data_IF_672015899984
#
_entry.id   IF_672015899984
#
_cell.length_a   1.000
_cell.length_b   1.000
_cell.length_c   1.000
_cell.angle_alpha   90.00
_cell.angle_beta   90.00
_cell.angle_gamma   90.00
#
_symmetry.space_group_name_H-M   'P 1'
#
loop_
_entity.id
_entity.type
_entity.pdbx_description
1 polymer ?
#
# COMPACT_ATOMS: atom_id res chain seq x y z
N UNK A 1 8.41 -38.60 16.90
CA UNK A 1 7.35 -38.68 15.87
C UNK A 1 6.47 -37.63 15.19
N UNK A 2 7.59 -36.00 16.01
CA UNK A 2 6.72 -34.94 15.52
C UNK A 2 7.28 -34.29 14.47
N UNK A 3 8.13 -34.75 13.36
CA UNK A 3 9.07 -34.34 12.27
C UNK A 3 7.73 -35.19 11.24
N UNK A 4 7.36 -35.55 10.63
CA UNK A 4 6.37 -35.62 9.26
C UNK A 4 5.38 -34.74 9.45
N UNK A 5 5.12 -34.70 10.53
CA UNK A 5 3.55 -33.57 10.85
C UNK A 5 3.88 -31.89 10.42
N UNK A 6 5.17 -31.57 10.46
CA UNK A 6 5.87 -30.32 10.54
C UNK A 6 5.97 -30.03 9.04
N UNK A 7 6.85 -30.73 8.57
CA UNK A 7 7.36 -31.11 7.43
C UNK A 7 5.78 -30.92 6.28
N UNK A 8 4.74 -31.73 7.10
CA UNK A 8 3.87 -31.64 5.71
C UNK A 8 2.98 -30.41 5.84
N UNK A 9 2.98 -29.64 7.13
CA UNK A 9 2.66 -28.26 6.80
C UNK A 9 3.23 -27.35 6.63
N UNK A 10 4.43 -27.18 6.27
CA UNK A 10 5.53 -26.54 6.04
C UNK A 10 5.39 -26.65 4.09
N UNK A 11 5.12 -28.04 3.75
CA UNK A 11 4.49 -27.90 2.51
C UNK A 11 3.70 -27.54 1.50
N UNK A 12 2.65 -27.65 2.72
CA UNK A 12 1.27 -27.45 1.87
C UNK A 12 1.20 -26.04 2.19
N UNK A 13 1.76 -25.08 3.00
CA UNK A 13 1.90 -23.79 3.16
C UNK A 13 2.81 -23.14 1.87
N UNK A 14 3.42 -23.50 1.67
CA UNK A 14 4.39 -23.31 0.62
C UNK A 14 3.61 -23.57 -0.77
N UNK A 15 3.06 -24.61 -0.93
CA UNK A 15 1.71 -25.23 -2.46
C UNK A 15 0.82 -24.15 -2.14
N UNK A 16 0.55 -23.59 -1.33
CA UNK A 16 -0.66 -22.65 -1.48
C UNK A 16 -0.49 -21.27 -1.31
N UNK A 17 1.02 -20.37 -0.92
CA UNK A 17 1.74 -19.63 -1.75
C UNK A 17 2.03 -19.68 -2.72
N UNK A 18 2.66 -20.50 -3.50
CA UNK A 18 2.37 -20.68 -4.62
C UNK A 18 1.92 -20.41 -5.83
N UNK A 19 0.57 -21.17 -5.17
CA UNK A 19 -0.71 -21.37 -5.74
C UNK A 19 -1.26 -19.77 -6.41
N UNK A 20 -1.65 -19.10 -4.92
CA UNK A 20 -1.80 -17.97 -4.60
C UNK A 20 -1.14 -16.64 -5.77
N UNK A 21 0.37 -17.07 -5.71
CA UNK A 21 1.30 -16.28 -6.32
C UNK A 21 0.79 -16.81 -8.02
N UNK A 22 0.70 -18.06 -8.25
CA UNK A 22 0.80 -18.05 -9.93
C UNK A 22 -0.60 -17.48 -10.31
N UNK A 23 -1.18 -17.89 -9.46
CA UNK A 23 -2.99 -17.49 -9.61
C UNK A 23 -2.74 -15.53 -9.66
N UNK A 24 -1.97 -15.20 -8.60
CA UNK A 24 -2.07 -13.56 -8.87
C UNK A 24 -1.47 -13.32 -9.69
N UNK A 25 -0.43 -13.57 -10.08
CA UNK A 25 0.75 -12.96 -11.17
C UNK A 25 -0.17 -13.14 -12.88
N UNK A 26 -0.61 -14.25 -12.89
CA UNK A 26 -1.28 -14.50 -14.21
C UNK A 26 -2.53 -13.47 -14.45
N UNK A 27 -3.16 -12.98 -13.22
CA UNK A 27 -3.93 -11.56 -13.65
C UNK A 27 -3.39 -10.66 -13.85
N UNK A 28 -2.20 -10.49 -13.41
CA UNK A 28 -1.59 -9.45 -13.77
C UNK A 28 -0.70 -9.19 -14.52
N UNK A 29 -0.18 -10.06 -15.14
CA UNK A 29 0.66 -10.02 -16.54
C UNK A 29 -0.51 -9.86 -17.70
N UNK A 30 -1.52 -10.76 -17.54
CA UNK A 30 -2.68 -10.93 -18.36
C UNK A 30 -2.70 -9.46 -19.01
N UNK A 31 -2.42 -9.25 -20.59
CA UNK A 31 -2.59 -8.04 -21.47
C UNK A 31 -2.46 -6.95 -20.69
N UNK A 32 -0.68 -6.57 -19.73
CA UNK A 32 -0.71 -5.78 -18.97
C UNK A 32 -0.11 -4.65 -19.85
N UNK A 33 0.25 -4.79 -21.28
CA UNK A 33 0.45 -3.64 -22.05
C UNK A 33 -1.26 -2.73 -22.37
N UNK A 34 -2.35 -3.38 -21.59
CA UNK A 34 -3.46 -2.39 -21.74
C UNK A 34 -3.87 -1.58 -20.25
N UNK A 35 -4.19 -0.84 -20.76
CA UNK A 35 -4.52 0.37 -21.95
C UNK A 35 -3.11 0.62 -22.68
N UNK A 36 -3.04 1.44 -23.74
CA UNK A 36 -2.04 1.82 -24.42
C UNK A 36 -1.95 3.63 -23.47
N UNK A 37 -0.61 3.64 -23.82
CA UNK A 37 0.25 5.08 -23.36
C UNK A 37 0.16 4.83 -22.06
N UNK A 38 0.22 6.41 -21.43
CA UNK A 38 0.03 6.47 -19.99
C UNK A 38 -1.37 6.47 -19.37
N UNK A 39 -1.35 5.95 -18.66
CA UNK A 39 -2.72 6.06 -17.70
C UNK A 39 -2.86 6.73 -16.45
N UNK A 40 -3.49 8.35 -16.01
CA UNK A 40 -3.50 8.75 -15.06
C UNK A 40 -2.24 9.35 -14.60
N UNK A 41 -1.34 8.93 -13.26
CA UNK A 41 -0.05 9.54 -13.16
C UNK A 41 1.32 8.85 -13.60
N UNK A 42 0.76 7.48 -14.57
CA UNK A 42 2.40 7.03 -15.43
C UNK A 42 2.92 8.29 -16.47
N UNK A 43 2.04 9.39 -16.62
CA UNK A 43 2.62 10.19 -17.54
C UNK A 43 3.85 11.27 -16.40
N UNK A 44 3.71 10.95 -15.72
CA UNK A 44 4.61 11.71 -14.64
C UNK A 44 5.92 10.42 -14.26
N UNK A 45 5.77 9.19 -13.62
CA UNK A 45 6.38 8.42 -13.04
C UNK A 45 6.76 7.52 -14.24
N UNK A 46 6.37 7.07 -14.99
CA UNK A 46 7.28 6.43 -15.80
C UNK A 46 8.09 7.71 -16.92
N UNK A 47 7.51 8.11 -17.31
CA UNK A 47 9.31 9.29 -17.98
C UNK A 47 9.77 9.59 -16.85
N UNK A 48 10.01 10.06 -15.80
CA UNK A 48 10.86 10.31 -14.53
C UNK A 48 11.74 9.40 -13.99
N UNK A 49 10.97 7.69 -14.25
CA UNK A 49 11.61 7.03 -13.86
C UNK A 49 12.77 6.39 -15.03
N UNK A 50 12.10 6.93 -16.10
CA UNK A 50 13.38 6.80 -17.54
C UNK A 50 14.24 7.98 -17.38
N UNK A 51 14.26 8.77 -17.11
CA UNK A 51 14.70 10.04 -16.56
C UNK A 51 16.11 9.68 -15.70
N UNK A 52 15.41 8.94 -14.31
CA UNK A 52 16.29 9.00 -13.33
C UNK A 52 16.99 7.54 -13.89
N UNK A 53 16.72 6.47 -14.88
CA UNK A 53 17.56 5.64 -14.98
C UNK A 53 18.89 5.91 -15.98
N UNK A 54 18.46 7.32 -16.72
CA UNK A 54 20.06 7.26 -17.95
C UNK A 54 20.16 8.69 -17.33
N UNK A 55 19.76 9.45 -16.79
CA UNK A 55 20.38 10.71 -16.18
C UNK A 55 20.46 10.40 -14.58
N UNK A 56 20.29 9.63 -13.73
CA UNK A 56 20.21 9.98 -12.52
C UNK A 56 19.01 11.33 -11.58
N UNK A 57 18.83 11.81 -12.73
CA UNK A 57 17.87 12.86 -11.99
C UNK A 57 16.80 13.05 -12.89
N UNK A 58 15.38 13.77 -12.56
CA UNK A 58 14.32 14.06 -13.65
C UNK A 58 15.16 15.25 -14.05
N UNK A 59 14.85 15.01 -15.44
CA UNK A 59 14.28 15.84 -16.45
C UNK A 59 13.19 15.86 -17.13
N UNK A 60 12.99 17.11 -17.91
CA UNK A 60 11.95 17.49 -18.87
C UNK A 60 12.45 16.32 -20.06
N UNK A 61 11.25 15.98 -20.76
CA UNK A 61 11.64 15.11 -22.23
C UNK A 61 11.65 15.47 -23.17
N UNK A 62 11.83 17.40 -23.41
CA UNK A 62 11.64 18.02 -24.02
C UNK A 62 12.67 19.45 -23.59
N UNK A 63 14.13 18.90 -23.94
CA UNK A 63 15.01 19.88 -23.96
C UNK A 63 15.98 19.69 -22.50
N UNK A 64 16.11 18.72 -21.91
CA UNK A 64 16.81 18.41 -21.02
C UNK A 64 16.70 19.37 -19.79
N UNK A 65 15.84 20.28 -19.59
CA UNK A 65 15.66 21.04 -18.35
C UNK A 65 15.30 20.00 -16.83
N UNK A 66 15.61 21.07 -15.57
CA UNK A 66 15.45 19.97 -14.47
C UNK A 66 13.73 19.99 -14.18
N UNK A 67 13.77 18.85 -13.76
CA UNK A 67 11.97 18.99 -13.53
C UNK A 67 11.68 18.70 -11.88
N UNK A 68 10.61 19.60 -11.45
CA UNK A 68 10.64 19.84 -10.11
C UNK A 68 9.62 18.49 -9.78
N UNK A 69 9.89 17.35 -9.34
CA UNK A 69 9.01 16.51 -8.76
C UNK A 69 8.72 16.60 -7.12
N UNK A 70 7.60 15.71 -7.35
CA UNK A 70 7.07 16.10 -5.43
C UNK A 70 7.09 14.85 -4.48
N UNK A 71 7.55 13.76 -5.51
CA UNK A 71 7.41 12.61 -4.51
C UNK A 71 9.11 12.31 -4.51
N UNK A 72 9.79 11.28 -3.40
CA UNK A 72 11.23 10.93 -3.74
C UNK A 72 11.03 10.01 -4.39
N UNK A 73 12.50 9.19 -4.54
CA UNK A 73 12.78 9.45 -5.97
C UNK A 73 12.48 6.89 -5.75
N UNK A 74 12.10 6.49 -4.61
CA UNK A 74 12.48 4.64 -4.67
C UNK A 74 11.21 4.60 -5.31
N UNK A 75 9.87 4.86 -5.46
CA UNK A 75 8.88 4.18 -6.18
C UNK A 75 8.73 4.05 -7.67
N UNK A 76 9.97 5.65 -7.84
CA UNK A 76 10.18 5.69 -9.86
C UNK A 76 11.38 4.74 -9.98
N UNK A 77 12.37 4.31 -8.90
CA UNK A 77 13.69 3.45 -9.09
C UNK A 77 13.00 1.66 -9.41
N UNK A 78 11.49 1.23 -8.87
CA UNK A 78 11.03 0.18 -8.99
C UNK A 78 10.38 0.21 -10.58
N UNK A 79 10.54 1.15 -11.04
CA UNK A 79 9.51 1.49 -12.34
C UNK A 79 10.82 1.29 -12.60
N UNK A 80 11.57 2.31 -12.62
CA UNK A 80 12.71 2.41 -13.65
C UNK A 80 13.58 0.66 -14.08
N UNK A 81 13.44 -0.11 -12.72
CA UNK A 81 14.24 -1.29 -12.98
C UNK A 81 13.32 -2.40 -14.03
N UNK A 82 11.76 -2.21 -14.24
CA UNK A 82 11.03 -2.77 -14.68
C UNK A 82 11.57 -2.27 -16.52
N UNK A 83 11.74 -1.35 -16.71
CA UNK A 83 12.23 -0.55 -18.24
C UNK A 83 13.52 -0.36 -18.41
N UNK A 84 14.41 -1.11 -17.26
CA UNK A 84 15.75 -1.45 -17.71
C UNK A 84 15.86 -2.40 -18.07
N UNK A 85 15.06 -3.30 -18.55
CA UNK A 85 14.53 -4.88 -18.42
C UNK A 85 14.29 -5.32 -19.58
N UNK A 86 13.18 -4.57 -19.48
CA UNK A 86 12.18 -4.76 -20.81
C UNK A 86 12.06 -3.39 -21.81
N UNK A 87 11.93 -2.63 -21.78
CA UNK A 87 12.49 -1.74 -22.46
C UNK A 87 11.08 -0.03 -21.91
N UNK A 88 11.25 0.56 -22.48
CA UNK A 88 10.66 2.09 -22.07
C UNK A 88 8.59 1.60 -23.05
N UNK A 89 8.44 1.17 -22.74
CA UNK A 89 6.73 0.84 -23.18
C UNK A 89 6.19 0.14 -21.48
N UNK A 90 5.00 -0.08 -22.13
CA UNK A 90 3.80 -0.07 -21.24
C UNK A 90 4.00 -1.23 -20.07
N UNK A 91 4.50 -2.50 -20.84
CA UNK A 91 4.99 -3.68 -20.10
C UNK A 91 5.63 -3.22 -19.34
N UNK A 92 7.12 -2.73 -19.57
CA UNK A 92 8.58 -2.48 -18.94
C UNK A 92 8.02 -1.55 -17.81
N UNK A 93 7.25 -0.58 -17.86
CA UNK A 93 7.09 0.35 -16.88
C UNK A 93 6.08 -0.34 -15.42
N UNK A 94 5.24 -1.17 -15.96
CA UNK A 94 4.08 -1.60 -15.23
C UNK A 94 4.28 -2.84 -14.49
N UNK A 95 5.65 -3.75 -14.90
CA UNK A 95 5.77 -5.52 -14.61
C UNK A 95 6.30 -5.41 -12.86
N UNK A 96 6.76 -3.83 -12.72
CA UNK A 96 7.37 -4.05 -10.81
C UNK A 96 6.42 -3.63 -10.28
N UNK A 97 5.38 -2.74 -10.91
CA UNK A 97 3.78 -3.05 -9.95
C UNK A 97 3.10 -4.40 -9.98
N UNK A 98 2.96 -4.96 -10.88
CA UNK A 98 2.46 -6.20 -11.51
C UNK A 98 3.19 -7.55 -10.46
N UNK A 99 4.65 -7.44 -10.05
CA UNK A 99 5.43 -8.22 -9.57
C UNK A 99 5.39 -7.84 -7.88
N UNK A 100 5.13 -6.37 -7.72
CA UNK A 100 5.24 -6.08 -6.18
C UNK A 100 3.81 -6.55 -5.67
N UNK A 101 2.64 -6.35 -6.13
CA UNK A 101 0.93 -6.68 -5.90
C UNK A 101 1.24 -8.11 -5.67
N UNK A 102 1.90 -8.99 -6.75
CA UNK A 102 1.59 -10.63 -6.65
C UNK A 102 2.64 -10.94 -5.15
N UNK A 103 3.97 -10.29 -5.01
CA UNK A 103 4.67 -10.68 -3.57
C UNK A 103 3.77 -10.44 -2.46
N UNK A 104 2.83 -9.03 -2.31
CA UNK A 104 1.74 -8.58 -1.14
C UNK A 104 0.96 -9.61 -0.68
N UNK A 105 0.23 -10.35 -1.96
CA UNK A 105 -0.84 -11.35 -1.84
C UNK A 105 -0.38 -12.75 -0.75
N UNK A 106 1.15 -13.20 -1.88
CA UNK A 106 1.78 -14.14 -1.11
C UNK A 106 2.31 -13.89 0.54
N UNK A 107 2.47 -12.45 0.72
CA UNK A 107 3.36 -11.89 1.90
C UNK A 107 2.29 -11.94 3.15
N UNK A 108 0.74 -11.35 2.75
CA UNK A 108 -0.11 -11.18 3.66
C UNK A 108 -1.07 -12.46 4.15
N UNK A 109 -0.69 -13.68 3.29
CA UNK A 109 -0.82 -14.94 4.29
C UNK A 109 -0.16 -15.27 4.96
N UNK A 110 1.24 -15.11 4.89
CA UNK A 110 2.44 -15.24 6.42
C UNK A 110 2.34 -14.27 7.39
N UNK A 111 1.56 -13.20 6.93
CA UNK A 111 1.22 -12.27 8.04
C UNK A 111 0.27 -12.94 8.97
N UNK A 112 -1.17 -13.30 7.86
CA UNK A 112 -2.21 -13.93 8.77
C UNK A 112 -1.61 -14.64 9.52
N UNK A 113 -1.05 -15.94 9.60
CA UNK A 113 -0.10 -17.35 9.82
C UNK A 113 0.16 -16.63 10.97
N UNK A 114 1.03 -15.25 11.27
CA UNK A 114 1.86 -15.02 12.34
C UNK A 114 1.02 -14.41 13.13
N UNK A 115 -0.22 -14.01 12.80
CA UNK A 115 -1.29 -12.61 13.38
C UNK A 115 -2.53 -13.89 14.12
N UNK A 116 -2.61 -14.90 13.02
CA UNK A 116 -3.87 -16.31 13.92
C UNK A 116 -3.55 -17.07 14.25
N UNK A 117 -2.13 -17.47 13.60
CA UNK A 117 -1.59 -19.39 13.40
C UNK A 117 -2.93 -20.05 13.01
N UNK A 118 -3.44 -20.03 12.06
CA UNK A 118 -4.67 -20.99 11.68
C UNK A 118 -4.34 -20.63 10.37
N UNK A 119 -4.88 -21.43 9.55
CA UNK A 119 -4.16 -21.97 7.86
C UNK A 119 -5.24 -21.44 7.26
N UNK A 120 -6.84 -21.47 7.44
CA UNK A 120 -8.17 -21.28 6.95
C UNK A 120 -7.98 -20.01 6.98
N UNK A 121 -7.37 -18.70 8.29
CA UNK A 121 -7.45 -17.46 7.92
C UNK A 121 -6.11 -16.88 7.37
N UNK A 122 -4.98 -17.79 6.80
CA UNK A 122 -4.07 -17.14 6.35
C UNK A 122 -4.94 -17.48 5.00
N UNK A 123 -5.07 -18.45 4.38
CA UNK A 123 -5.44 -18.57 3.15
C UNK A 123 -6.69 -17.35 2.90
N UNK A 124 -7.45 -17.20 3.35
CA UNK A 124 -8.55 -16.64 3.49
C UNK A 124 -7.96 -15.01 3.41
N UNK A 125 -6.68 -14.24 3.96
CA UNK A 125 -6.00 -13.38 3.42
C UNK A 125 -6.13 -13.06 2.13
N UNK A 126 -5.09 -14.40 1.34
CA UNK A 126 -4.84 -14.35 0.49
C UNK A 126 -5.64 -14.71 -0.32
N UNK A 127 -6.90 -14.78 -0.25
CA UNK A 127 -7.76 -14.88 -1.53
C UNK A 127 -8.51 -13.66 -1.25
N UNK A 128 -8.82 -12.87 -0.05
CA UNK A 128 -9.31 -11.53 -0.83
C UNK A 128 -8.46 -10.78 -0.99
N UNK A 129 -7.15 -10.66 -0.81
CA UNK A 129 -5.83 -9.72 -1.17
C UNK A 129 -6.14 -10.24 -2.83
N UNK A 130 -6.25 -11.31 -3.09
CA UNK A 130 -6.26 -11.69 -4.67
C UNK A 130 -7.71 -11.34 -5.41
N UNK A 131 -8.80 -11.00 -4.66
CA UNK A 131 -10.09 -10.91 -4.86
C UNK A 131 -10.91 -9.31 -4.60
N UNK A 132 -9.45 -8.56 -4.66
CA UNK A 132 -9.67 -6.89 -4.49
C UNK A 132 -9.50 -6.33 -5.57
N UNK A 133 -10.44 -5.73 -6.31
CA UNK A 133 -10.55 -5.02 -7.83
C UNK A 133 -8.95 -3.67 -8.04
N UNK A 134 -9.33 -3.03 -6.24
CA UNK A 134 -8.24 -1.87 -6.20
C UNK A 134 -6.79 -2.53 -6.38
N UNK A 135 -6.63 -3.32 -5.82
CA UNK A 135 -5.53 -4.34 -5.57
C UNK A 135 -5.03 -4.72 -7.32
N UNK A 136 -5.86 -5.45 -7.46
CA UNK A 136 -5.51 -5.77 -8.94
C UNK A 136 -5.26 -4.35 -9.77
N UNK A 137 -5.73 -3.40 -10.02
CA UNK A 137 -5.97 -2.58 -11.01
C UNK A 137 -4.31 -1.79 -10.74
N UNK A 138 -4.40 -1.54 -9.15
CA UNK A 138 -2.96 -0.82 -8.92
C UNK A 138 -2.23 -1.75 -8.97
N UNK A 139 -1.98 -3.04 -9.24
CA UNK A 139 -0.55 -3.84 -9.68
C UNK A 139 -0.49 -3.90 -11.26
N UNK A 140 -1.08 -3.11 -12.54
CA UNK A 140 -0.92 -2.96 -13.39
C UNK A 140 -0.83 -1.95 -14.16
N UNK A 141 -0.69 -1.15 -12.54
CA UNK A 141 -0.24 0.39 -13.32
C UNK A 141 0.38 1.13 -12.59
N UNK A 142 1.86 1.52 -13.10
CA UNK A 142 2.74 2.28 -12.47
C UNK A 142 2.40 3.49 -11.84
N UNK A 143 1.86 3.03 -10.67
CA UNK A 143 1.49 4.45 -9.59
C UNK A 143 2.75 4.12 -8.45
N UNK A 144 2.89 5.18 -7.54
CA UNK A 144 4.02 4.97 -6.66
C UNK A 144 3.21 4.26 -5.56
N UNK A 145 1.68 4.25 -5.39
CA UNK A 145 0.72 3.56 -4.38
C UNK A 145 1.08 2.56 -3.72
N UNK A 146 1.23 1.99 -4.91
CA UNK A 146 1.54 0.04 -4.55
C UNK A 146 2.78 -0.26 -3.64
N UNK A 147 4.04 0.66 -4.46
CA UNK A 147 5.42 0.02 -3.85
C UNK A 147 5.07 0.93 -2.44
N UNK A 148 4.58 1.96 -1.85
CA UNK A 148 4.24 2.28 -0.74
C UNK A 148 3.11 1.30 0.24
N UNK A 149 2.38 0.88 -0.16
CA UNK A 149 1.37 -0.64 -0.25
C UNK A 149 2.24 -1.80 0.44
N UNK A 150 3.56 -1.61 -0.75
CA UNK A 150 4.43 -2.75 -0.86
C UNK A 150 5.14 -2.94 0.62
N UNK A 151 5.90 -1.97 0.68
CA UNK A 151 6.75 -1.45 1.86
C UNK A 151 6.75 -1.56 2.97
N UNK A 152 4.99 -1.13 3.05
CA UNK A 152 4.70 -0.77 4.52
C UNK A 152 4.10 -2.21 5.00
N UNK A 153 4.01 -3.21 4.05
CA UNK A 153 3.44 -4.28 4.58
C UNK A 153 4.37 -5.14 4.61
N UNK A 154 5.74 -5.09 4.04
CA UNK A 154 6.80 -5.74 4.55
C UNK A 154 7.81 -5.24 5.55
N UNK A 155 7.27 -3.74 6.42
CA UNK A 155 7.89 -3.38 7.71
C UNK A 155 6.89 -3.77 8.49
N UNK A 156 5.73 -4.04 8.38
CA UNK A 156 4.49 -4.75 9.32
C UNK A 156 4.83 -6.41 9.37
N UNK A 157 5.23 -6.98 8.46
CA UNK A 157 5.78 -8.66 8.60
C UNK A 157 7.14 -8.65 9.24
N UNK A 158 8.20 -7.17 9.09
CA UNK A 158 9.53 -7.55 10.14
C UNK A 158 9.01 -7.33 11.07
N UNK A 159 8.18 -6.02 11.38
CA UNK A 159 7.78 -5.80 12.80
C UNK A 159 7.00 -7.38 13.96
N UNK A 160 6.21 -8.27 13.36
CA UNK A 160 5.67 -9.04 13.90
C UNK A 160 6.59 -9.99 14.12
N UNK A 161 8.31 -10.18 13.26
CA UNK A 161 8.99 -10.87 13.62
C UNK A 161 9.86 -10.62 14.52
N UNK A 162 9.69 -9.29 15.24
CA UNK A 162 10.37 -8.33 16.10
C UNK A 162 12.22 -8.51 15.12
N UNK A 163 12.15 -7.85 14.29
CA UNK A 163 13.26 -7.60 12.99
C UNK A 163 13.26 -6.55 12.70
N UNK A 164 13.08 -5.35 14.22
CA UNK A 164 12.82 -4.19 14.15
C UNK A 164 14.00 -3.15 13.42
N UNK A 165 15.44 -3.69 12.82
CA UNK A 165 16.11 -2.78 12.22
C UNK A 165 15.32 -3.05 10.54
N UNK A 166 14.77 -4.39 10.45
CA UNK A 166 14.44 -4.93 8.59
C UNK A 166 12.86 -3.57 8.58
N UNK A 167 12.12 -3.41 9.34
CA UNK A 167 11.20 -3.31 9.60
C UNK A 167 11.67 -1.36 9.46
N UNK A 168 12.58 -1.07 10.15
CA UNK A 168 12.65 0.81 9.66
C UNK A 168 13.02 0.60 8.38
N UNK A 169 14.24 -0.46 7.81
CA UNK A 169 14.45 -0.47 6.42
C UNK A 169 13.68 -0.35 5.41
N UNK A 170 12.46 -1.24 5.85
CA UNK A 170 11.11 -1.23 5.06
C UNK A 170 10.35 -0.05 5.06
N UNK A 171 10.29 0.98 6.31
CA UNK A 171 9.23 1.90 6.02
C UNK A 171 9.96 3.10 5.93
N UNK A 172 11.33 3.00 5.83
CA UNK A 172 12.54 4.14 5.71
C UNK A 172 12.18 3.97 4.17
N UNK A 173 12.48 2.84 2.97
CA UNK A 173 12.02 2.99 1.84
C UNK A 173 10.45 3.22 1.17
N UNK A 174 9.13 2.79 2.21
CA UNK A 174 8.06 3.40 2.16
C UNK A 174 7.93 4.56 1.89
N UNK A 175 8.49 5.84 2.89
CA UNK A 175 8.80 6.76 3.23
C UNK A 175 9.40 7.22 1.95
N UNK A 176 10.67 6.87 1.25
CA UNK A 176 11.04 7.55 0.11
C UNK A 176 10.76 7.03 -1.05
N UNK A 177 9.17 6.64 -0.89
CA UNK A 177 8.84 6.15 -1.80
C UNK A 177 7.68 7.30 -1.97
N UNK A 178 6.75 7.32 -1.03
CA UNK A 178 5.76 8.84 -0.57
C UNK A 178 5.71 8.91 0.30
N UNK A 179 5.97 10.10 1.15
CA UNK A 179 5.56 10.66 2.58
C UNK A 179 4.88 10.32 3.52
N UNK A 180 3.55 9.61 2.88
CA UNK A 180 3.04 9.27 3.70
C UNK A 180 3.03 7.76 4.25
N UNK A 181 4.42 7.42 3.74
CA UNK A 181 5.09 6.39 4.45
C UNK A 181 5.48 6.08 6.40
N UNK A 182 5.75 7.85 6.49
CA UNK A 182 6.28 8.16 7.91
C UNK A 182 5.38 8.31 8.73
N UNK A 183 3.30 7.76 8.43
CA UNK A 183 2.47 7.82 9.40
C UNK A 183 2.58 6.54 10.00
N UNK A 184 3.14 5.59 8.93
CA UNK A 184 3.72 4.16 9.60
C UNK A 184 4.39 3.84 10.15
N UNK A 185 5.92 4.66 10.03
CA UNK A 185 6.89 4.82 11.03
C UNK A 185 6.62 5.16 12.48
N UNK A 186 5.83 6.53 12.87
CA UNK A 186 5.17 6.82 13.59
C UNK A 186 4.85 5.70 14.63
N UNK A 187 3.34 5.18 13.63
CA UNK A 187 2.79 4.37 14.38
C UNK A 187 3.47 3.16 14.88
N UNK A 188 4.48 2.77 14.40
CA UNK A 188 5.34 1.40 14.38
C UNK A 188 6.61 2.00 15.37
N UNK A 189 6.68 2.80 15.34
CA UNK A 189 7.56 3.15 16.38
C UNK A 189 6.85 3.24 18.02
N UNK A 190 5.57 4.44 18.18
CA UNK A 190 4.43 4.14 19.15
C UNK A 190 4.60 2.86 19.57
N UNK A 191 3.81 2.06 19.03
CA UNK A 191 3.37 0.44 19.27
C UNK A 191 4.46 -0.07 19.89
N UNK A 192 5.86 -0.28 19.38
CA UNK A 192 6.86 -0.60 19.62
C UNK A 192 7.53 -0.42 21.39
N UNK A 193 7.15 1.14 21.55
CA UNK A 193 7.33 1.52 23.17
C UNK A 193 6.34 1.29 23.87
N UNK A 194 4.95 1.28 23.41
CA UNK A 194 3.74 0.62 24.08
C UNK A 194 3.93 -1.00 24.58
N UNK A 195 4.40 -1.54 23.83
CA UNK A 195 4.62 -3.13 23.97
C UNK A 195 5.13 -3.30 25.22
N UNK A 196 6.93 -2.73 25.16
CA UNK A 196 7.75 -2.98 25.95
C UNK A 196 7.54 -2.17 27.08
N UNK A 197 6.73 -0.71 27.44
CA UNK A 197 6.07 -0.49 29.02
C UNK A 197 5.26 -1.63 29.18
N UNK A 198 4.39 -2.03 28.71
CA UNK A 198 3.61 -3.22 29.07
C UNK A 198 3.77 -4.37 29.62
N UNK A 199 5.27 -4.58 28.86
CA UNK A 199 6.16 -5.78 28.99
C UNK A 199 6.65 -5.63 30.30
N UNK A 200 7.30 -4.31 30.35
CA UNK A 200 7.93 -3.65 31.89
C UNK A 200 7.18 -3.88 33.54
N UNK A 201 5.41 -3.50 33.02
CA UNK A 201 4.57 -3.43 33.69
C UNK A 201 4.23 -4.83 34.04
N UNK A 202 4.12 -5.72 32.96
CA UNK A 202 3.55 -6.73 33.31
C UNK A 202 4.95 -7.96 34.14
N UNK A 203 6.09 -7.13 34.15
CA UNK A 203 7.39 -8.37 34.69
C UNK A 203 7.15 -7.40 36.27
N UNK A 204 6.72 -6.74 36.26
CA UNK A 204 6.35 -6.03 37.79
C UNK A 204 7.90 -4.89 38.19
N UNK A 205 8.42 -4.36 36.96
CA UNK A 205 9.72 -3.66 36.97
C UNK A 205 9.26 -2.42 37.53
N UNK A 206 9.62 -2.02 39.16
CA UNK A 206 9.59 -0.69 39.92
C UNK A 206 9.48 0.39 39.42
N UNK A 207 10.27 0.55 38.31
CA UNK A 207 10.45 2.02 37.32
C UNK A 207 9.88 1.60 35.95
N UNK A 208 8.65 1.10 35.71
CA UNK A 208 8.83 0.38 33.82
C UNK A 208 9.00 1.35 32.73
N UNK A 209 8.70 2.67 32.94
CA UNK A 209 9.40 4.20 32.23
C UNK A 209 10.53 4.53 32.28
N UNK A 210 11.20 4.33 33.22
CA UNK A 210 12.67 4.81 33.48
C UNK A 210 13.33 3.48 32.49
N UNK A 211 13.13 2.34 33.15
CA UNK A 211 13.92 0.81 32.51
C UNK A 211 13.41 1.18 31.17
N UNK A 212 12.13 1.27 30.44
CA UNK A 212 12.34 1.53 28.87
C UNK A 212 12.97 2.67 28.28
N UNK A 213 12.87 3.58 28.93
CA UNK A 213 13.88 4.78 28.56
C UNK A 213 15.03 4.71 28.45
N UNK A 214 15.62 3.85 29.60
CA UNK A 214 17.28 3.49 29.53
C UNK A 214 17.76 2.42 28.98
N UNK A 215 16.54 1.02 28.45
CA UNK A 215 16.51 -0.30 28.04
C UNK A 215 16.74 0.35 26.51
N UNK A 216 15.71 0.54 26.00
CA UNK A 216 14.93 0.24 25.11
C UNK A 216 15.34 1.41 24.11
N UNK A 217 14.54 3.07 24.31
CA UNK A 217 14.16 4.11 24.06
C UNK A 217 15.49 4.25 22.36
N UNK A 218 16.63 4.86 22.90
CA UNK A 218 17.46 4.62 21.89
C UNK A 218 17.44 3.85 20.69
N UNK A 219 17.65 2.23 21.37
CA UNK A 219 17.38 1.57 20.14
C UNK A 219 16.31 1.59 19.43
N UNK A 220 15.16 1.96 19.55
CA UNK A 220 14.70 1.96 19.17
C UNK A 220 14.15 3.65 18.26
N UNK A 221 14.69 4.58 18.94
CA UNK A 221 14.98 5.79 18.32
C UNK A 221 16.04 5.12 16.64
N UNK A 222 16.87 4.69 17.13
CA UNK A 222 17.83 3.95 15.90
C UNK A 222 17.03 3.54 15.07
N UNK A 223 16.03 2.33 15.43
CA UNK A 223 15.45 1.71 14.27
C UNK A 223 14.20 2.67 13.61
N UNK A 224 13.82 3.17 14.10
CA UNK A 224 12.36 3.60 13.55
C UNK A 224 12.42 5.50 13.29
N UNK A 225 13.85 5.70 13.67
CA UNK A 225 14.29 7.34 12.95
C UNK A 225 15.40 7.26 12.25
N UNK A 226 16.66 7.04 13.41
CA UNK A 226 17.77 6.89 12.74
C UNK A 226 17.81 6.45 10.99
N UNK A 227 17.98 5.04 11.25
CA UNK A 227 17.82 4.28 9.75
C UNK A 227 17.03 4.54 8.92
N UNK A 228 15.88 4.54 9.06
CA UNK A 228 14.84 5.20 8.04
C UNK A 228 15.17 7.01 7.38
N UNK A 229 15.90 7.77 8.30
CA UNK A 229 16.37 8.89 7.88
C UNK A 229 17.60 8.89 6.78
N UNK A 230 18.20 7.69 7.15
CA UNK A 230 19.77 6.88 6.78
C UNK A 230 19.36 6.78 5.43
N UNK A 231 18.00 5.56 4.97
CA UNK A 231 17.82 4.64 3.75
C UNK A 231 16.97 6.01 3.20
N UNK A 232 15.99 7.04 3.32
CA UNK A 232 15.66 8.22 3.10
C UNK A 232 16.15 9.04 2.35
N UNK A 233 17.85 9.33 2.97
CA UNK A 233 18.84 10.49 2.46
C UNK A 233 19.11 9.67 1.39
N UNK A 234 19.76 8.70 1.81
CA UNK A 234 20.16 7.64 0.35
C UNK A 234 19.64 7.31 -1.14
N UNK A 235 17.80 7.61 -0.77
CA UNK A 235 17.36 7.33 -2.17
C UNK A 235 17.61 9.11 -2.99
N UNK A 236 18.02 10.16 -2.26
CA UNK A 236 18.64 11.13 -2.93
C UNK A 236 19.48 11.44 -3.27
N UNK A 237 21.01 10.49 -3.36
CA UNK A 237 21.72 10.37 -3.75
C UNK A 237 21.87 10.73 -5.13
N UNK A 238 21.19 10.25 -6.43
CA UNK A 238 21.44 11.03 -7.46
C UNK A 238 20.99 12.22 -7.55
N UNK A 239 20.59 12.62 -6.85
CA UNK A 239 20.32 14.26 -7.09
C UNK A 239 21.40 15.10 -5.93
N UNK A 240 21.85 14.25 -4.89
CA UNK A 240 22.79 15.08 -4.66
C UNK A 240 24.57 15.02 -5.69
N UNK A 241 24.27 14.34 -5.79
CA UNK A 241 26.01 14.25 -6.97
C UNK A 241 25.75 14.71 -8.15
N UNK A 242 24.45 15.01 -8.65
CA UNK A 242 24.11 15.58 -10.25
C UNK A 242 23.91 16.66 -9.97
N UNK A 243 24.56 17.51 -10.73
CA UNK A 243 24.74 18.89 -10.74
C UNK A 243 23.33 19.50 -11.65
N UNK A 244 22.38 18.49 -12.21
CA UNK A 244 21.48 19.23 -13.38
C UNK A 244 20.26 18.92 -12.60
N UNK A 245 20.55 18.18 -11.26
CA UNK A 245 19.26 18.18 -10.52
C UNK A 245 18.46 19.60 -10.55
N UNK A 246 16.77 19.41 -10.17
CA UNK A 246 16.03 20.40 -9.92
C UNK A 246 16.43 21.52 -8.72
N UNK A 247 17.13 22.54 -8.90
CA UNK A 247 17.53 23.69 -7.82
C UNK A 247 18.60 23.50 -6.90
N UNK A 248 19.22 22.42 -7.21
CA UNK A 248 20.15 22.01 -6.97
C UNK A 248 21.53 22.40 -6.53
N UNK A 249 21.70 23.90 -7.55
CA UNK A 249 22.08 24.23 -7.13
C UNK A 249 21.78 26.25 -6.22
N UNK A 250 20.97 25.60 -5.69
CA UNK A 250 19.83 26.77 -5.69
C UNK A 250 21.04 27.73 -4.34
N UNK A 251 21.43 27.01 -3.41
CA UNK A 251 22.44 27.57 -1.95
C UNK A 251 23.22 28.22 -2.80
N UNK A 252 23.90 28.54 -4.16
CA UNK A 252 25.10 29.12 -4.52
C UNK A 252 24.42 30.40 -4.57
N UNK A 253 23.40 30.94 -5.00
CA UNK A 253 23.16 32.19 -4.87
C UNK A 253 22.82 32.69 -3.37
N UNK A 254 22.70 32.09 -2.13
CA UNK A 254 21.77 32.69 -1.65
C UNK A 254 23.43 33.02 -0.73
N UNK A 255 22.64 34.18 0.53
CA UNK A 255 23.59 35.16 1.31
C UNK A 255 24.26 34.17 2.19
N UNK A 256 25.38 34.30 2.89
CA UNK A 256 25.71 33.61 4.15
C UNK A 256 24.69 34.18 5.26
N UNK A 257 24.92 33.88 5.74
CA UNK A 257 23.85 33.43 7.04
C UNK A 257 24.23 32.26 8.09
N UNK A 258 23.13 32.14 9.43
CA UNK A 258 23.61 31.51 10.64
C UNK A 258 23.89 30.02 10.13
N UNK A 259 23.22 29.37 8.96
CA UNK A 259 23.35 27.95 8.79
C UNK A 259 24.33 27.87 7.44
N UNK A 260 25.52 28.73 7.62
CA UNK A 260 26.35 28.20 6.10
C UNK A 260 27.35 27.47 6.51
N UNK A 261 27.46 26.79 7.67
CA UNK A 261 28.31 25.62 7.93
C UNK A 261 27.88 24.62 7.52
N UNK A 262 26.46 24.27 6.96
CA UNK A 262 25.84 23.20 6.12
C UNK A 262 26.32 23.33 4.83
N UNK A 263 26.70 22.29 4.01
CA UNK A 263 26.89 21.89 2.98
C UNK A 263 25.71 22.24 1.99
N UNK A 264 26.58 23.06 0.78
CA UNK A 264 25.60 23.81 -0.07
C UNK A 264 24.35 22.60 -0.40
N UNK A 265 24.84 21.13 -0.95
CA UNK A 265 23.77 20.65 -1.58
C UNK A 265 22.89 20.19 -0.54
N UNK A 266 22.89 20.26 0.27
CA UNK A 266 22.31 19.64 1.53
C UNK A 266 21.51 21.31 2.22
N UNK A 267 21.75 22.51 2.19
CA UNK A 267 20.60 23.23 1.73
C UNK A 267 19.86 23.14 0.90
N UNK A 268 20.28 23.24 -0.32
CA UNK A 268 19.40 23.07 -1.56
C UNK A 268 18.07 21.76 -1.40
N UNK A 269 18.85 20.77 -0.75
CA UNK A 269 18.26 19.49 -0.75
C UNK A 269 17.06 19.85 0.37
N UNK A 270 17.38 21.02 1.59
CA UNK A 270 16.43 21.29 2.54
C UNK A 270 15.23 22.16 2.07
N UNK A 271 15.73 23.04 1.02
CA UNK A 271 14.86 24.31 0.13
C UNK A 271 13.92 23.22 -0.80
N UNK A 272 14.73 22.38 -1.60
CA UNK A 272 13.82 21.76 -2.25
C UNK A 272 12.71 21.08 -1.48
N UNK A 273 12.55 20.14 0.19
CA UNK A 273 11.64 19.84 0.68
C UNK A 273 10.86 20.54 0.73
N UNK A 274 11.19 21.73 1.03
CA UNK A 274 10.34 22.89 1.68
C UNK A 274 8.85 23.20 0.29
N UNK A 275 9.66 23.54 -0.88
CA UNK A 275 9.40 23.58 -1.69
C UNK A 275 7.85 22.03 -1.88
N UNK A 276 8.55 21.28 -2.02
CA UNK A 276 7.99 19.62 -2.46
C UNK A 276 6.54 19.70 -0.83
N UNK A 277 6.66 20.13 0.48
CA UNK A 277 5.85 20.41 1.48
C UNK A 277 4.83 21.64 0.76
N UNK A 278 5.27 22.49 0.35
CA UNK A 278 4.32 23.78 0.22
C UNK A 278 3.47 23.50 -0.99
N UNK A 279 4.14 22.37 -1.94
CA UNK A 279 3.15 21.97 -3.34
C UNK A 279 1.68 21.11 -2.26
N UNK A 280 2.44 19.58 -1.70
CA UNK A 280 1.29 18.97 -0.92
C UNK A 280 0.83 19.66 0.11
N UNK A 281 0.64 20.97 0.90
CA UNK A 281 -0.28 21.53 1.45
C UNK A 281 -1.11 22.35 0.70
N UNK A 282 -0.68 22.70 -0.65
CA UNK A 282 -1.28 23.88 -0.96
C UNK A 282 -2.43 23.40 -2.19
N UNK A 283 -2.08 22.44 -2.58
CA UNK A 283 -2.68 21.24 -3.97
C UNK A 283 -4.25 21.43 -3.71
N UNK A 284 -4.63 22.47 -4.55
CA UNK A 284 -6.56 22.73 -4.22
C UNK A 284 -7.00 22.78 -5.60
N UNK A 285 -5.46 21.99 -7.28
CA UNK A 285 -6.38 21.87 -8.34
C UNK A 285 -7.85 20.55 -8.28
N UNK A 286 -8.82 21.49 -8.86
CA UNK A 286 -9.93 20.81 -9.00
C UNK A 286 -9.77 19.79 -9.86
N UNK A 287 -10.37 18.53 -9.28
CA UNK A 287 -10.26 16.96 -10.19
C UNK A 287 -11.75 16.39 -10.54
N UNK A 288 -11.86 15.90 -11.63
CA UNK A 288 -13.44 14.88 -11.87
C UNK A 288 -13.55 13.64 -10.72
N UNK A 289 -12.09 13.26 -10.62
CA UNK A 289 -12.09 12.04 -9.49
C UNK A 289 -11.62 12.30 -8.26
N UNK A 290 -11.38 13.38 -7.45
CA UNK A 290 -11.45 13.46 -6.12
C UNK A 290 -11.85 13.57 -5.36
N UNK A 291 -12.06 12.64 -4.45
CA UNK A 291 -12.62 12.12 -3.72
C UNK A 291 -12.24 11.93 -1.94
N UNK A 292 -13.33 12.94 -1.21
CA UNK A 292 -12.94 12.85 0.23
C UNK A 292 -12.57 11.25 1.31
N UNK A 293 -11.68 11.67 1.81
CA UNK A 293 -11.54 10.61 2.89
C UNK A 293 -13.03 9.69 3.23
N UNK A 294 -13.95 10.63 3.65
CA UNK A 294 -14.93 9.70 3.93
C UNK A 294 -15.71 8.96 3.15
N UNK A 295 -14.89 9.16 1.85
CA UNK A 295 -15.90 8.34 1.03
C UNK A 295 -14.94 7.15 0.61
N UNK A 296 -13.96 7.63 1.14
CA UNK A 296 -12.67 5.91 0.81
C UNK A 296 -13.86 4.57 0.70
N UNK A 297 -13.84 4.48 2.21
CA UNK A 297 -14.21 2.73 2.61
C UNK A 297 -15.42 2.67 2.23
N UNK A 298 -16.62 3.30 1.89
CA UNK A 298 -17.20 3.32 1.47
C UNK A 298 -17.45 2.99 -0.70
N UNK A 299 -16.59 3.68 -0.96
CA UNK A 299 -16.43 3.65 -2.38
C UNK A 299 -17.03 4.73 -3.03
N UNK A 300 -17.24 5.82 -2.32
CA UNK A 300 -17.79 6.53 -3.02
C UNK A 300 -17.83 7.17 -4.14
N UNK A 301 -16.14 7.16 -4.65
CA UNK A 301 -16.05 8.26 -6.09
C UNK A 301 -14.94 7.56 -6.00
N UNK A 302 -14.34 6.28 -7.02
CA UNK A 302 -13.96 5.44 -7.37
C UNK A 302 -12.97 6.31 -8.61
N UNK A 303 -11.83 5.73 -9.12
CA UNK A 303 -11.18 6.85 -10.63
C UNK A 303 -10.91 5.95 -11.31
N UNK A 304 -11.48 6.69 -12.43
CA UNK A 304 -11.08 5.87 -13.81
C UNK A 304 -9.82 6.49 -14.41
N UNK A 305 -9.18 5.27 -14.63
CA UNK A 305 -7.72 5.16 -15.09
C UNK A 305 -7.99 5.54 -16.57
N UNK A 306 -8.91 4.44 -17.10
CA UNK A 306 -9.24 4.88 -18.75
C UNK A 306 -10.77 4.70 -19.35
N UNK A 307 -11.04 5.37 -19.99
CA UNK A 307 -12.46 4.79 -20.64
C UNK A 307 -12.70 5.15 -22.00
N UNK A 308 -13.07 4.30 -22.77
CA UNK A 308 -13.36 4.55 -24.34
C UNK A 308 -14.86 3.79 -24.55
N UNK A 309 -15.34 4.49 -25.88
CA UNK A 309 -16.66 3.72 -25.94
C UNK A 309 -16.33 3.12 -27.79
N UNK A 310 -15.71 1.92 -27.48
CA UNK A 310 -14.80 1.51 -28.35
C UNK A 310 -16.46 1.09 -29.02
N UNK A 311 -16.26 -0.23 -31.01
CA UNK A 311 -17.06 -0.72 -31.07
C UNK A 311 -16.60 -2.29 -30.97
N UNK A 312 -17.62 -3.36 -31.08
CA UNK A 312 -17.00 -4.69 -31.40
C UNK A 312 -17.73 -5.81 -30.21
N UNK A 313 -18.40 -4.96 -29.62
CA UNK A 313 -19.26 -5.58 -28.16
C UNK A 313 -20.11 -6.62 -28.32
N UNK A 314 -20.48 -6.58 -29.94
CA UNK A 314 -21.77 -7.47 -30.53
C UNK A 314 -23.39 -6.15 -30.59
N UNK A 315 -23.31 -5.15 -29.80
CA UNK A 315 -24.22 -4.30 -29.43
C UNK A 315 -23.97 -2.99 -30.10
N UNK A 316 -25.13 -1.95 -30.14
CA UNK A 316 -25.20 -0.94 -31.05
C UNK A 316 -24.11 0.22 -29.99
N UNK A 317 -23.54 0.00 -28.93
CA UNK A 317 -23.40 0.48 -27.74
C UNK A 317 -22.13 0.19 -26.40
N UNK A 318 -20.67 0.26 -26.68
CA UNK A 318 -19.90 -0.63 -26.23
C UNK A 318 -19.31 0.47 -25.31
N UNK A 319 -18.95 -0.20 -23.89
CA UNK A 319 -17.62 0.82 -23.13
C UNK A 319 -16.60 0.21 -23.06
N UNK A 320 -15.57 0.68 -22.16
CA UNK A 320 -13.83 -0.44 -22.13
C UNK A 320 -13.61 0.29 -21.17
N UNK A 321 -13.78 0.36 -19.57
CA UNK A 321 -12.85 0.53 -18.49
C UNK A 321 -11.75 0.28 -17.83
N UNK A 322 -11.12 0.73 -17.24
CA UNK A 322 -10.54 0.52 -16.21
C UNK A 322 -10.68 1.59 -14.98
N UNK A 323 -10.97 0.73 -14.51
CA UNK A 323 -11.44 1.73 -12.51
C UNK A 323 -10.74 1.26 -11.38
N UNK A 324 -10.51 2.02 -10.79
CA UNK A 324 -9.59 2.06 -9.63
C UNK A 324 -10.67 2.07 -8.02
N UNK A 325 -10.93 0.71 -8.19
CA UNK A 325 -12.72 0.31 -7.89
C UNK A 325 -11.97 -0.87 -6.74
N UNK A 326 -12.41 -0.94 -5.28
CA UNK A 326 -12.04 -2.25 -4.21
C UNK A 326 -13.50 -3.19 -4.59
N UNK A 327 -13.40 -4.17 -4.57
CA UNK A 327 -14.57 -4.96 -4.67
C UNK A 327 -15.53 -4.52 -3.49
N UNK A 328 -16.61 -4.42 -4.01
CA UNK A 328 -18.07 -3.76 -2.68
C UNK A 328 -17.93 -4.35 -2.11
N UNK A 329 -18.54 -6.01 -1.91
CA UNK A 329 -18.89 -6.41 -0.84
C UNK A 329 -17.13 -6.58 0.24
N UNK A 330 -16.33 -6.80 -0.45
CA UNK A 330 -15.02 -7.11 0.51
C UNK A 330 -14.83 -5.61 1.51
N UNK A 331 -15.31 -4.23 0.31
CA UNK A 331 -14.82 -3.00 1.13
C UNK A 331 -15.80 -2.73 1.76
N UNK A 332 -17.46 -2.79 1.34
CA UNK A 332 -18.27 -2.87 2.74
C UNK A 332 -18.46 -3.86 3.94
N UNK A 333 -18.41 -4.94 3.76
CA UNK A 333 -18.01 -5.82 4.77
C UNK A 333 -17.15 -5.21 5.79
N UNK A 334 -15.90 -4.41 5.00
CA UNK A 334 -14.33 -3.99 5.93
C UNK A 334 -14.88 -3.26 6.88
N UNK A 335 -15.82 -2.57 6.45
CA UNK A 335 -16.27 -0.87 7.22
C UNK A 335 -17.24 -1.69 8.69
N UNK A 336 -17.53 -3.02 8.70
CA UNK A 336 -18.39 -3.87 9.43
C UNK A 336 -17.29 -4.20 10.39
N UNK A 337 -16.31 -5.15 9.73
CA UNK A 337 -15.19 -5.91 10.57
C UNK A 337 -14.70 -4.37 11.24
N UNK A 338 -14.17 -2.94 10.70
CA UNK A 338 -13.45 -1.99 11.53
C UNK A 338 -14.48 -2.10 12.82
N UNK A 339 -15.29 -1.84 13.33
CA UNK A 339 -17.05 -1.52 13.95
C UNK A 339 -16.38 -2.65 14.94
N UNK A 340 -16.23 -4.19 14.61
CA UNK A 340 -16.36 -5.45 15.45
C UNK A 340 -14.91 -5.19 16.09
N UNK A 341 -14.05 -5.61 15.16
CA UNK A 341 -12.61 -5.18 15.75
C UNK A 341 -12.59 -3.94 16.75
N UNK A 342 -13.16 -3.05 16.71
CA UNK A 342 -12.66 -1.56 17.59
C UNK A 342 -13.80 -2.40 18.77
N UNK A 343 -15.12 -3.20 18.88
CA UNK A 343 -15.92 -3.42 20.10
C UNK A 343 -14.61 -4.59 20.42
N UNK A 344 -14.21 -5.65 20.08
CA UNK A 344 -13.30 -6.57 20.98
C UNK A 344 -11.69 -5.70 21.44
N UNK A 345 -11.41 -4.59 20.62
CA UNK A 345 -10.21 -3.92 21.24
C UNK A 345 -10.64 -3.16 22.60
N UNK A 346 -11.90 -2.92 22.61
CA UNK A 346 -11.97 -2.21 23.96
C UNK A 346 -12.64 -3.23 24.94
N UNK A 347 -12.94 -4.29 24.38
CA UNK A 347 -13.78 -5.45 25.52
C UNK A 347 -12.70 -6.31 26.09
N UNK A 348 -11.56 -6.85 25.38
CA UNK A 348 -10.79 -7.29 25.60
C UNK A 348 -9.40 -7.11 25.38
N UNK A 349 -9.07 -5.92 25.21
CA UNK A 349 -7.42 -5.51 25.02
C UNK A 349 -6.76 -6.40 23.91
N UNK A 350 -6.81 -6.88 23.22
CA UNK A 350 -6.48 -8.04 22.78
C UNK A 350 -5.34 -7.29 21.63
N UNK A 351 -3.91 -7.16 21.19
CA UNK A 351 -3.10 -6.64 20.91
C UNK A 351 -3.61 -6.83 19.31
N UNK A 352 -3.36 -7.97 18.98
CA UNK A 352 -3.90 -8.10 17.28
C UNK A 352 -5.16 -6.77 16.74
N UNK A 353 -5.86 -6.79 17.43
CA UNK A 353 -7.14 -5.51 16.96
C UNK A 353 -6.57 -4.32 17.07
N UNK A 354 -5.87 -4.21 18.59
CA UNK A 354 -5.05 -2.72 18.66
C UNK A 354 -3.73 -2.47 17.57
N UNK A 355 -3.44 -3.59 16.92
CA UNK A 355 -2.33 -3.48 16.27
C UNK A 355 -2.52 -3.22 14.97
N UNK A 356 -3.73 -3.69 14.69
CA UNK A 356 -4.57 -3.85 13.04
C UNK A 356 -5.08 -2.31 12.81
N UNK A 357 -6.11 -2.20 13.96
CA UNK A 357 -6.92 -0.68 13.96
C UNK A 357 -5.67 0.23 13.57
N UNK A 358 -4.74 0.06 14.49
CA UNK A 358 -3.92 1.37 14.72
C UNK A 358 -2.81 1.27 13.32
N UNK A 359 -2.74 0.01 12.30
CA UNK A 359 -1.69 -0.03 11.22
C UNK A 359 -2.89 0.61 9.98
N UNK A 360 -3.90 0.12 10.12
CA UNK A 360 -5.24 1.15 9.00
C UNK A 360 -5.48 2.42 9.11
N UNK A 361 -5.64 2.69 10.97
CA UNK A 361 -5.60 3.88 11.31
C UNK A 361 -4.87 5.05 10.65
N UNK A 362 -3.02 4.68 10.84
CA UNK A 362 -2.03 4.97 10.38
C UNK A 362 -2.20 5.54 8.97
N UNK A 363 -2.28 4.69 7.85
CA UNK A 363 -3.02 5.00 6.60
C UNK A 363 -4.07 5.65 5.79
N UNK A 364 -4.71 5.69 6.90
CA UNK A 364 -6.46 6.70 6.77
C UNK A 364 -6.54 7.70 7.44
N UNK A 365 -6.22 8.18 8.43
CA UNK A 365 -6.50 9.03 9.53
C UNK A 365 -5.85 10.15 9.08
N UNK A 366 -5.03 10.34 8.67
CA UNK A 366 -4.24 11.39 8.62
C UNK A 366 -4.03 12.31 7.03
N UNK A 367 -5.01 11.75 6.60
CA UNK A 367 -6.36 12.23 5.51
C UNK A 367 -7.09 13.00 5.49
N UNK A 368 -7.45 12.82 6.55
CA UNK A 368 -8.79 13.68 7.10
C UNK A 368 -8.14 15.75 7.33
N UNK A 369 -6.34 15.61 7.61
CA UNK A 369 -6.20 16.78 8.01
C UNK A 369 -6.16 17.53 6.57
N UNK A 370 -6.03 16.73 5.49
CA UNK A 370 -5.79 17.56 4.31
C UNK A 370 -7.07 16.92 3.36
N UNK A 371 -8.15 17.26 3.85
CA UNK A 371 -9.56 17.29 3.57
C UNK A 371 -9.86 18.45 2.01
N UNK A 372 -9.21 19.69 1.69
CA UNK A 372 -9.48 20.78 0.96
C UNK A 372 -8.10 20.48 0.09
N UNK A 373 -6.93 19.24 0.27
CA UNK A 373 -6.21 18.92 -0.89
C UNK A 373 -7.39 18.58 -2.07
N UNK A 374 -6.73 18.16 -3.01
CA UNK A 374 -6.88 16.99 -4.25
C UNK A 374 -6.59 15.75 -3.64
N UNK A 375 -7.12 14.89 -3.71
CA UNK A 375 -6.94 13.16 -3.11
C UNK A 375 -7.86 12.39 -3.79
N UNK A 376 -7.59 11.19 -4.09
CA UNK A 376 -8.12 10.46 -5.10
C UNK A 376 -8.10 9.00 -3.71
N UNK A 377 -9.10 8.40 -4.51
CA UNK A 377 -9.71 6.97 -3.66
C UNK A 377 -8.59 6.06 -3.61
N UNK A 378 -8.09 5.86 -4.62
CA UNK A 378 -6.63 4.53 -5.05
C UNK A 378 -5.75 5.21 -3.74
N UNK A 379 -5.42 6.08 -3.56
CA UNK A 379 -4.34 6.13 -2.36
C UNK A 379 -4.93 5.78 -0.76
N UNK A 380 -6.26 4.59 -0.73
CA UNK A 380 -6.64 3.57 0.35
C UNK A 380 -6.31 2.42 -0.06
N UNK A 381 -5.25 1.94 -0.97
CA UNK A 381 -4.38 0.47 -1.13
C UNK A 381 -3.22 0.87 -0.03
N UNK A 382 -2.87 1.83 -0.22
CA UNK A 382 -2.40 2.05 1.65
C UNK A 382 -2.00 1.10 2.59
N UNK A 383 -3.72 1.31 2.62
CA UNK A 383 -4.34 0.65 4.52
C UNK A 383 -5.16 -0.68 3.49
N UNK A 384 -5.25 -0.54 2.54
CA UNK A 384 -6.37 -1.83 2.28
C UNK A 384 -5.46 -3.43 2.33
N UNK A 385 -4.50 -3.59 2.59
CA UNK A 385 -3.80 -4.99 3.58
C UNK A 385 -4.40 -5.09 4.42
N UNK A 386 -4.67 -4.07 5.44
CA UNK A 386 -5.00 -3.82 6.73
C UNK A 386 -6.59 -3.95 6.97
N UNK A 387 -6.92 -3.23 6.33
CA UNK A 387 -8.53 -3.91 6.22
C UNK A 387 -8.99 -5.23 5.86
N UNK A 388 -8.28 -5.75 5.11
CA UNK A 388 -8.46 -7.23 5.10
C UNK A 388 -8.06 -8.33 6.07
N UNK A 389 -6.54 -8.00 6.77
CA UNK A 389 -6.39 -8.47 8.07
C UNK A 389 -7.48 -8.40 9.05
N UNK A 390 -8.50 -7.14 8.94
CA UNK A 390 -9.31 -6.77 10.17
C UNK A 390 -10.38 -7.55 9.64
N UNK A 391 -10.76 -7.86 8.66
CA UNK A 391 -11.95 -8.68 8.03
C UNK A 391 -11.80 -10.18 8.34
N UNK A 392 -10.23 -10.65 8.45
CA UNK A 392 -9.81 -11.81 8.63
C UNK A 392 -10.33 -11.87 10.02
N UNK A 393 -9.88 -11.31 10.62
CA UNK A 393 -9.80 -10.87 12.09
C UNK A 393 -11.26 -11.19 12.61
N UNK A 394 -12.20 -10.71 12.25
CA UNK A 394 -13.89 -10.54 12.14
C UNK A 394 -13.60 -12.02 12.08
N UNK A 395 -13.35 -13.01 10.97
CA UNK A 395 -13.74 -14.09 10.94
C UNK A 395 -13.13 -14.72 11.59
N UNK A 396 -11.88 -14.41 12.32
CA UNK A 396 -11.23 -15.59 13.70
C UNK A 396 -11.99 -15.56 14.99
N UNK A 397 -12.99 -14.48 14.62
CA UNK A 397 -13.78 -14.59 16.18
C UNK A 397 -15.12 -15.10 15.62
N UNK A 398 -15.69 -15.09 14.43
CA UNK A 398 -16.61 -15.96 14.10
C UNK A 398 -16.28 -17.75 14.33
N UNK A 399 -15.53 -17.46 14.14
CA UNK A 399 -14.70 -19.39 14.18
C UNK A 399 -14.03 -19.56 15.47
N UNK A 400 -14.09 -18.62 16.93
CA UNK A 400 -13.96 -19.04 17.81
C UNK A 400 -15.00 -20.01 18.27
N UNK A 401 -14.71 -21.15 18.74
CA UNK A 401 -14.99 -22.64 19.51
C UNK A 401 -15.92 -22.35 20.32
N UNK A 402 -17.07 -23.24 20.47
CA UNK A 402 -17.97 -22.63 21.94
C UNK A 402 -17.49 -23.09 23.18
N UNK A 403 -18.20 -23.23 23.97
CA UNK A 403 -17.86 -23.67 25.48
C UNK A 403 -17.50 -25.53 25.35
N UNK A 404 -18.04 -25.79 24.57
CA UNK A 404 -17.50 -27.12 24.10
C UNK A 404 -16.19 -27.54 23.46
N UNK A 405 -15.81 -26.54 23.08
CA UNK A 405 -14.68 -26.80 22.21
C UNK A 405 -15.31 -26.71 20.63
N UNK A 406 -16.09 -26.99 20.12
CA UNK A 406 -16.30 -26.91 18.79
C UNK A 406 -16.92 -25.81 18.03
N UNK A 407 -16.42 -25.39 16.57
CA UNK A 407 -16.99 -24.50 15.86
C UNK A 407 -17.96 -24.69 15.45
N UNK A 408 -19.12 -23.85 15.46
CA UNK A 408 -20.64 -24.30 15.01
C UNK A 408 -20.27 -24.63 13.28
N UNK A 409 -21.05 -25.13 12.97
CA UNK A 409 -21.35 -25.82 11.17
C UNK A 409 -21.64 -24.68 10.73
N UNK A 410 -22.45 -23.98 11.29
CA UNK A 410 -23.50 -22.59 10.67
C UNK A 410 -21.89 -21.73 10.27
N UNK A 411 -21.34 -21.00 11.54
CA UNK A 411 -20.50 -20.15 11.68
C UNK A 411 -19.36 -20.64 10.48
N UNK A 412 -19.21 -21.65 10.41
CA UNK A 412 -18.02 -22.09 9.46
C UNK A 412 -18.47 -22.01 8.18
N UNK A 413 -19.52 -22.64 7.58
CA UNK A 413 -20.42 -22.58 6.89
C UNK A 413 -20.83 -21.00 5.71
N UNK A 414 -21.17 -20.05 6.90
CA UNK A 414 -21.17 -18.66 6.58
C UNK A 414 -20.00 -18.21 6.18
N UNK A 415 -18.61 -18.38 6.75
CA UNK A 415 -17.46 -17.85 6.98
C UNK A 415 -16.94 -18.08 4.79
N UNK A 416 -17.04 -20.13 5.33
CA UNK A 416 -17.05 -20.17 3.22
C UNK A 416 -17.93 -19.20 2.47
N UNK A 417 -19.04 -19.55 2.50
CA UNK A 417 -20.31 -18.76 1.95
C UNK A 417 -19.18 -17.05 1.70
N UNK A 418 -19.12 -16.37 2.75
CA UNK A 418 -18.40 -15.26 2.70
C UNK A 418 -17.91 -15.02 1.63
N UNK A 419 -16.44 -15.76 2.12
CA UNK A 419 -15.26 -15.50 0.85
C UNK A 419 -15.99 -16.16 -0.51
N UNK A 420 -16.37 -17.10 -0.86
CA UNK A 420 -17.15 -17.48 -2.26
C UNK A 420 -18.11 -16.24 -2.98
N UNK A 421 -18.97 -15.89 -2.01
CA UNK A 421 -19.66 -14.26 -2.12
C UNK A 421 -18.40 -13.05 -2.96
N UNK A 422 -17.54 -12.54 -1.99
CA UNK A 422 -16.56 -11.59 -2.49
C UNK A 422 -15.81 -12.15 -3.99
N UNK A 423 -15.56 -13.29 -3.70
CA UNK A 423 -14.78 -14.15 -5.05
C UNK A 423 -16.16 -13.93 -6.15
N UNK A 424 -17.09 -14.18 -6.28
CA UNK A 424 -18.16 -13.93 -7.02
C UNK A 424 -18.58 -12.44 -7.84
N UNK A 425 -18.59 -11.13 -6.20
CA UNK A 425 -18.53 -10.37 -6.74
C UNK A 425 -17.48 -9.76 -7.23
N UNK A 426 -16.07 -10.35 -7.35
CA UNK A 426 -15.11 -9.93 -7.97
C UNK A 426 -15.09 -10.23 -9.14
N UNK A 427 -15.41 -11.42 -9.70
CA UNK A 427 -15.32 -11.66 -11.05
C UNK A 427 -16.74 -11.23 -11.40
N UNK A 428 -17.81 -10.54 -11.17
CA UNK A 428 -18.84 -9.49 -11.45
C UNK A 428 -18.52 -8.29 -12.26
N UNK A 429 -17.66 -7.54 -11.43
CA UNK A 429 -17.02 -6.31 -11.58
C UNK A 429 -15.43 -6.42 -12.12
N UNK A 430 -15.02 -7.80 -12.46
CA UNK A 430 -13.90 -8.07 -13.55
C UNK A 430 -13.53 -7.60 -15.18
N UNK A 431 -14.77 -7.46 -15.84
CA UNK A 431 -14.35 -6.55 -17.20
C UNK A 431 -14.07 -5.59 -16.29
N UNK A 432 -14.14 -4.70 -15.84
CA UNK A 432 -13.84 -3.11 -15.50
C UNK A 432 -12.66 -3.24 -14.77
N UNK A 433 -11.94 -4.30 -13.93
CA UNK A 433 -10.50 -3.75 -14.03
C UNK A 433 -9.37 -4.90 -14.30
N UNK A 434 -9.73 -5.50 -15.53
CA UNK A 434 -9.37 -5.79 -16.75
C UNK A 434 -9.30 -4.90 -18.11
N UNK A 435 -9.94 -4.33 -18.29
CA UNK A 435 -10.92 -3.10 -19.23
C UNK A 435 -11.15 -3.82 -20.78
N UNK A 436 -11.74 -4.77 -20.10
CA UNK A 436 -12.83 -5.89 -21.28
C UNK A 436 -13.28 -5.17 -21.63
N UNK A 437 -13.68 -5.32 -23.41
CA UNK A 437 -14.87 -4.41 -24.01
C UNK A 437 -16.00 -5.22 -23.77
N UNK A 438 -17.43 -4.52 -23.40
CA UNK A 438 -18.61 -5.03 -22.87
C UNK A 438 -19.72 -4.41 -23.59
N UNK A 439 -20.68 -4.82 -23.38
CA UNK A 439 -22.10 -3.65 -23.82
C UNK A 439 -22.23 -3.05 -22.92
N UNK A 440 -22.61 -1.32 -23.61
CA UNK A 440 -23.08 -0.16 -22.48
C UNK A 440 -23.93 -0.53 -21.46
N UNK A 441 -25.26 -1.22 -21.82
CA UNK A 441 -25.84 -1.85 -20.76
C UNK A 441 -25.46 -2.99 -19.62
N UNK A 442 -24.14 -3.31 -20.14
CA UNK A 442 -23.43 -4.52 -19.31
C UNK A 442 -22.99 -3.70 -18.04
N UNK A 443 -21.67 -2.51 -18.87
CA UNK A 443 -21.25 -1.53 -17.86
C UNK A 443 -21.84 -0.88 -17.07
N UNK A 444 -23.34 0.01 -17.43
CA UNK A 444 -24.22 0.75 -16.92
C UNK A 444 -24.59 0.00 -15.58
N UNK A 445 -24.88 -1.52 -15.83
CA UNK A 445 -25.27 -2.03 -14.65
C UNK A 445 -24.03 -2.83 -13.49
N UNK A 446 -22.69 -2.49 -13.71
CA UNK A 446 -21.76 -2.31 -13.25
C UNK A 446 -21.64 -1.33 -12.16
N UNK A 447 -22.33 -0.33 -12.71
CA UNK A 447 -22.38 1.65 -12.05
C UNK A 447 -23.11 1.04 -11.04
N UNK A 448 -23.00 0.58 -9.60
CA UNK A 448 -23.64 0.55 -8.74
C UNK A 448 -24.11 1.99 -7.85
N UNK A 449 -23.49 3.04 -8.18
CA UNK A 449 -23.20 3.85 -7.30
C UNK A 449 -23.46 4.94 -8.21
N UNK A 450 -24.12 5.80 -8.24
CA UNK A 450 -24.28 7.28 -9.69
C UNK A 450 -22.70 7.86 -9.71
N UNK A 451 -22.05 7.83 -8.39
CA UNK A 451 -20.99 8.61 -7.89
C UNK A 451 -19.94 7.78 -9.04
N UNK A 452 -20.23 6.88 -9.42
CA UNK A 452 -18.79 6.01 -10.01
C UNK A 452 -18.87 6.57 -11.73
N UNK A 453 -19.74 6.97 -12.16
CA UNK A 453 -19.67 7.55 -13.31
C UNK A 453 -19.27 8.78 -13.52
#
# INVERSE_FOLDING_TARGET
>A
MTMPVLENKALRDRLTVFGLGLTALTFRLWNLRFPKGFVFDEVYYAQNANSLLHHGVELESKGGAAQFIVHPPVGKWMIAAGIKIFGYHEFGWRISAALVGTASIMMIFYIAQRLFDNYFLSLSAGILMSADGLHLVMSRTALLDIFLMFFTLLGFLFLLRNQHLAAGISLGLAAATKWSGVYYLVAYLAFTLYVEYRRNKALEVETPIRNLIREKLLKRITQYIFVPVVVYSASWFGWLFNRSGYDRNWANSQPNGFFSFIPRPIRSLWHYHAEMWNFHTTLTASHPYAANPWSWLILGRPTSFFYEAPHGCGAGACAQEVIALGTPLLWWSGVAAIAITFGYWIARREWQSGLLLLSLGAGYLPWFNWQKRTVFSFYSIAFEPFLILIIVYALSKLLEPNEDGEVSKFRRYASYGYLGLVVLNFIYFLPLFMGSIITYSHWSSLMWLPSWI
#
